data_IF_824282265399
#
_entry.id   IF_824282265399
#
_cell.length_a   1.000
_cell.length_b   1.000
_cell.length_c   1.000
_cell.angle_alpha   90.00
_cell.angle_beta   90.00
_cell.angle_gamma   90.00
#
_symmetry.space_group_name_H-M   'P 1'
#
loop_
_entity.id
_entity.type
_entity.pdbx_description
1 polymer ?
#
# COMPACT_ATOMS: atom_id res chain seq x y z
N UNK A 1 12.93 21.98 36.91
CA UNK A 1 12.83 20.34 36.89
C UNK A 1 11.71 20.16 36.06
N UNK A 2 11.64 20.81 34.56
CA UNK A 2 10.22 20.42 33.85
C UNK A 2 10.14 19.08 33.94
N UNK A 3 8.24 18.48 33.65
CA UNK A 3 8.38 16.96 33.32
C UNK A 3 9.01 17.14 32.02
N UNK A 4 10.13 15.54 31.32
CA UNK A 4 10.65 15.61 30.94
C UNK A 4 9.77 14.93 29.61
N UNK A 5 9.87 15.34 28.44
CA UNK A 5 9.48 14.68 26.83
C UNK A 5 9.10 13.09 27.37
N UNK A 6 7.74 12.79 27.35
CA UNK A 6 7.66 11.33 27.62
C UNK A 6 7.82 10.93 26.00
N UNK A 7 8.53 10.39 25.80
CA UNK A 7 8.98 9.71 24.28
C UNK A 7 7.50 8.38 24.59
N UNK A 8 6.26 9.38 23.73
CA UNK A 8 5.33 8.81 23.34
C UNK A 8 5.45 8.56 21.73
N UNK A 9 6.53 7.77 21.34
CA UNK A 9 7.02 7.01 20.06
C UNK A 9 5.61 7.26 19.88
N UNK A 10 5.03 7.61 18.67
CA UNK A 10 3.82 7.97 18.53
C UNK A 10 3.44 6.72 17.67
N UNK A 11 2.65 5.88 17.54
CA UNK A 11 1.91 5.08 17.52
C UNK A 11 0.97 5.39 16.78
N UNK A 12 0.77 6.01 15.74
CA UNK A 12 -0.15 6.85 14.62
C UNK A 12 -1.58 5.52 14.61
N UNK A 13 -2.40 6.01 15.35
CA UNK A 13 -4.32 5.50 15.29
C UNK A 13 -4.70 5.57 14.23
N UNK A 14 -5.03 4.43 13.49
CA UNK A 14 -5.76 4.82 12.47
C UNK A 14 -6.76 5.81 12.04
N UNK A 15 -6.44 6.55 11.25
CA UNK A 15 -8.00 7.92 10.94
C UNK A 15 -9.03 7.13 10.65
N UNK A 16 -9.29 5.96 10.06
CA UNK A 16 -10.42 5.59 9.40
C UNK A 16 -11.08 4.69 10.53
N UNK A 17 -10.73 3.81 11.56
CA UNK A 17 -11.36 2.78 12.22
C UNK A 17 -11.30 3.70 13.91
N UNK A 18 -10.16 4.80 13.87
CA UNK A 18 -9.68 4.88 15.45
C UNK A 18 -9.30 4.15 15.85
N UNK A 19 -9.74 2.56 16.27
CA UNK A 19 -9.04 1.56 16.85
C UNK A 19 -7.89 0.82 16.88
N UNK A 20 -7.44 0.36 15.47
CA UNK A 20 -6.17 -0.41 15.16
C UNK A 20 -5.24 0.90 15.04
N UNK A 21 -3.76 -0.02 15.29
CA UNK A 21 -2.70 0.99 15.31
C UNK A 21 -2.33 0.72 13.63
N UNK A 22 -1.42 1.70 13.25
CA UNK A 22 -0.83 1.93 12.07
C UNK A 22 0.52 1.01 12.02
N UNK A 23 1.07 0.10 11.39
CA UNK A 23 2.11 -0.23 11.45
C UNK A 23 2.61 -0.60 10.07
N UNK A 24 4.08 0.15 9.85
CA UNK A 24 4.65 0.00 8.61
C UNK A 24 5.07 -1.72 7.64
N UNK A 25 4.20 -1.88 7.05
CA UNK A 25 5.26 -3.32 5.86
C UNK A 25 4.77 -3.60 4.72
N UNK A 26 5.69 -4.51 4.38
CA UNK A 26 4.90 -4.29 2.83
C UNK A 26 3.84 -5.01 2.59
N UNK A 27 2.60 -4.16 1.51
CA UNK A 27 1.40 -4.51 0.92
C UNK A 27 1.89 -4.89 -0.49
N UNK A 28 0.73 -5.89 -0.91
CA UNK A 28 0.54 -5.96 -2.56
C UNK A 28 -0.86 -4.57 -2.88
N UNK A 29 -0.57 -3.86 -3.35
CA UNK A 29 -1.00 -2.95 -4.22
C UNK A 29 -1.38 -3.67 -5.49
N UNK A 30 -2.76 -3.59 -5.53
CA UNK A 30 -3.41 -3.75 -6.30
C UNK A 30 -3.53 -2.69 -7.60
N UNK A 31 -2.76 -2.86 -8.91
CA UNK A 31 -2.77 -1.42 -9.99
C UNK A 31 -3.34 -2.64 -11.18
N UNK A 32 -5.21 -1.50 -11.61
CA UNK A 32 -5.65 -1.82 -12.43
C UNK A 32 -5.80 -1.22 -13.74
N UNK A 33 -5.63 -2.12 -14.79
CA UNK A 33 -5.36 -1.12 -16.13
C UNK A 33 -6.37 -1.90 -16.84
N UNK A 34 -7.62 -1.75 -17.16
CA UNK A 34 -8.59 -2.31 -18.10
C UNK A 34 -8.85 -3.60 -17.54
N UNK A 35 -8.44 -4.24 -18.20
CA UNK A 35 -8.62 -6.00 -17.41
C UNK A 35 -7.34 -6.63 -17.07
N UNK A 36 -6.59 -6.25 -16.99
CA UNK A 36 -5.16 -6.46 -16.35
C UNK A 36 -5.07 -5.65 -14.93
N UNK A 37 -4.76 -7.37 -14.06
CA UNK A 37 -4.35 -6.39 -13.07
C UNK A 37 -2.75 -6.43 -12.37
N UNK A 38 -2.33 -5.85 -12.09
CA UNK A 38 -0.89 -5.76 -11.28
C UNK A 38 -0.64 -5.78 -10.18
N UNK A 39 0.27 -6.59 -9.50
CA UNK A 39 0.36 -6.88 -8.27
C UNK A 39 1.61 -6.49 -7.84
N UNK A 40 1.65 -4.87 -7.48
CA UNK A 40 2.76 -4.63 -6.76
C UNK A 40 2.94 -4.21 -5.41
N UNK A 41 4.54 -5.09 -4.87
CA UNK A 41 4.95 -4.66 -3.52
C UNK A 41 5.66 -3.16 -3.51
N UNK A 42 4.73 -2.72 -2.09
CA UNK A 42 5.03 -1.35 -1.98
C UNK A 42 5.28 -1.52 -0.09
N UNK A 43 5.96 -0.62 0.18
CA UNK A 43 6.00 -0.26 1.61
C UNK A 43 4.56 0.56 2.17
N UNK A 44 4.23 0.22 2.96
CA UNK A 44 2.92 1.09 3.23
C UNK A 44 2.89 0.77 4.57
N UNK A 45 2.35 2.07 5.49
CA UNK A 45 1.55 1.64 6.67
C UNK A 45 0.40 0.95 7.02
N UNK A 46 -0.45 0.24 7.67
CA UNK A 46 -1.05 -1.00 7.54
C UNK A 46 -1.78 -0.66 9.02
N UNK A 47 -2.92 -0.49 8.68
CA UNK A 47 -3.63 -0.67 10.04
C UNK A 47 -4.04 -2.30 10.31
N UNK A 48 -3.47 -2.46 11.75
CA UNK A 48 -3.75 -3.86 11.93
C UNK A 48 -5.73 -4.79 12.14
N UNK A 49 -6.49 -3.89 12.35
CA UNK A 49 -7.65 -3.52 13.00
C UNK A 49 -8.61 -4.03 11.74
N UNK A 50 -8.47 -2.83 10.51
CA UNK A 50 -9.06 -2.52 9.47
C UNK A 50 -8.90 -2.87 8.25
N UNK A 51 -7.11 -2.97 8.05
CA UNK A 51 -6.42 -3.17 6.81
C UNK A 51 -6.60 -2.15 5.43
N UNK A 52 -6.27 -0.70 6.34
CA UNK A 52 -6.42 0.35 5.53
C UNK A 52 -4.68 0.75 5.38
N UNK A 53 -4.41 0.86 3.97
CA UNK A 53 -3.36 0.80 4.00
C UNK A 53 -2.74 2.52 3.47
N UNK A 54 -2.22 2.95 4.44
CA UNK A 54 -1.16 4.50 3.83
C UNK A 54 -0.16 4.26 2.91
N UNK A 55 0.09 5.13 1.93
CA UNK A 55 0.65 4.73 0.99
C UNK A 55 1.10 6.48 1.43
N UNK A 56 2.55 6.54 1.64
CA UNK A 56 3.69 7.71 1.32
C UNK A 56 3.71 8.26 -0.14
N UNK A 57 4.04 9.26 -0.27
CA UNK A 57 4.24 10.08 -1.76
C UNK A 57 4.93 9.25 -2.59
N UNK A 58 6.02 8.65 -2.27
CA UNK A 58 7.24 7.81 -2.70
C UNK A 58 6.65 6.25 -3.03
N UNK A 59 6.02 5.86 -2.43
CA UNK A 59 4.91 4.61 -2.86
C UNK A 59 3.99 5.00 -3.70
N UNK A 60 3.49 5.81 -3.79
CA UNK A 60 2.41 6.74 -5.03
C UNK A 60 3.34 6.83 -6.09
N UNK A 61 4.15 7.60 -5.77
CA UNK A 61 5.30 8.10 -7.23
C UNK A 61 5.20 6.67 -7.75
N UNK A 62 6.53 5.68 -7.15
CA UNK A 62 6.51 4.26 -7.46
C UNK A 62 5.13 3.28 -8.33
N UNK A 63 4.29 3.46 -7.74
CA UNK A 63 3.04 2.75 -8.64
C UNK A 63 2.74 3.39 -9.43
N UNK A 64 2.79 4.49 -9.53
CA UNK A 64 2.86 5.28 -10.95
C UNK A 64 3.35 5.24 -12.03
N UNK A 65 4.60 5.18 -11.58
CA UNK A 65 5.82 5.15 -12.82
C UNK A 65 5.27 3.52 -13.22
N UNK A 66 5.33 2.65 -12.14
CA UNK A 66 5.26 0.93 -12.65
C UNK A 66 3.91 0.90 -13.31
N UNK A 67 2.96 1.90 -13.62
CA UNK A 67 1.84 2.12 -14.36
C UNK A 67 2.17 1.97 -15.73
N UNK A 68 2.86 3.45 -15.49
CA UNK A 68 3.25 4.16 -17.61
C UNK A 68 4.05 3.43 -17.88
N UNK A 69 5.54 2.21 -16.77
CA UNK A 69 5.94 1.10 -17.66
C UNK A 69 5.49 0.02 -18.14
N UNK A 70 4.44 -0.69 -17.59
CA UNK A 70 3.34 -1.08 -17.97
C UNK A 70 3.09 -1.17 -19.53
N UNK A 71 2.19 0.45 -19.23
CA UNK A 71 1.49 0.84 -20.50
C UNK A 71 2.77 0.89 -22.00
N UNK A 72 3.84 1.62 -21.50
CA UNK A 72 4.76 1.86 -22.41
C UNK A 72 5.34 0.45 -22.70
N UNK A 73 5.08 -0.85 -22.31
CA UNK A 73 5.01 -2.34 -22.61
C UNK A 73 6.76 -2.48 -21.97
N UNK A 74 7.37 -1.43 -21.28
CA UNK A 74 8.59 -1.42 -20.97
C UNK A 74 9.04 -2.81 -19.88
N UNK A 75 8.17 -2.26 -18.84
CA UNK A 75 8.17 -3.80 -18.67
C UNK A 75 6.56 -4.82 -18.51
N UNK A 76 6.97 -5.94 -18.57
CA UNK A 76 6.01 -7.47 -19.19
C UNK A 76 6.37 -8.13 -18.31
N UNK A 77 5.42 -8.13 -16.56
CA UNK A 77 5.34 -9.03 -15.43
C UNK A 77 4.93 -10.40 -16.34
N UNK A 78 5.30 -11.69 -15.90
CA UNK A 78 4.80 -13.04 -15.92
C UNK A 78 3.37 -13.23 -15.30
N UNK A 79 2.45 -13.98 -16.00
CA UNK A 79 1.39 -14.11 -14.76
C UNK A 79 1.48 -15.28 -13.61
N UNK A 80 1.05 -14.12 -12.67
CA UNK A 80 1.09 -15.47 -11.59
C UNK A 80 0.00 -16.43 -11.33
N UNK A 81 -1.22 -16.03 -11.95
CA UNK A 81 -2.17 -16.89 -12.51
C UNK A 81 -3.88 -16.24 -12.82
N UNK A 82 -4.76 -17.20 -12.78
CA UNK A 82 -5.95 -16.71 -13.87
C UNK A 82 -6.87 -16.12 -12.73
N UNK A 83 -7.40 -15.30 -13.45
CA UNK A 83 -8.56 -14.11 -12.75
C UNK A 83 -9.56 -14.61 -13.26
N UNK A 84 -10.44 -15.35 -12.19
CA UNK A 84 -12.04 -15.68 -12.66
C UNK A 84 -13.23 -14.76 -12.30
N UNK A 85 -14.02 -14.05 -13.09
CA UNK A 85 -14.69 -13.80 -12.60
C UNK A 85 -16.38 -14.55 -12.65
N UNK A 86 -16.88 -14.51 -11.68
CA UNK A 86 -18.49 -15.46 -11.55
C UNK A 86 -19.22 -14.30 -12.11
N UNK A 87 -20.19 -14.28 -13.18
CA UNK A 87 -21.16 -13.95 -13.22
C UNK A 87 -22.50 -14.26 -12.61
#
# INVERSE_FOLDING_TARGET
MGPGFTKEEALMHCVICKRGTVKSGTVQAELRIGTDHLMVPVEADVCDECGEAYYSTEAMRHLEQVRENFLSKVIVPPSVGHVYQIS
#
